data_IF_195912928497
#
_entry.id   IF_195912928497
#
_cell.length_a   1.000
_cell.length_b   1.000
_cell.length_c   1.000
_cell.angle_alpha   90.00
_cell.angle_beta   90.00
_cell.angle_gamma   90.00
#
_symmetry.space_group_name_H-M   'P 1'
#
loop_
_entity.id
_entity.type
_entity.pdbx_description
1 polymer ?
#
# COMPACT_ATOMS: atom_id res chain seq x y z
N UNK A 1 -8.37 8.41 7.52
CA UNK A 1 -8.06 6.94 6.79
C UNK A 1 -9.16 7.24 5.97
N UNK A 2 -10.54 6.93 6.57
CA UNK A 2 -11.86 6.43 5.33
C UNK A 2 -11.86 7.26 4.55
N UNK A 3 -11.99 9.00 4.62
CA UNK A 3 -12.05 9.95 3.72
C UNK A 3 -10.75 9.71 2.37
N UNK A 4 -9.54 8.87 3.05
CA UNK A 4 -8.70 8.90 2.02
C UNK A 4 -8.94 7.66 1.36
N UNK A 5 -9.82 7.01 1.76
CA UNK A 5 -10.30 5.23 0.93
C UNK A 5 -11.12 6.06 0.45
N UNK A 6 -11.84 6.52 0.77
CA UNK A 6 -13.42 6.98 -0.22
C UNK A 6 -12.71 7.89 -1.15
N UNK A 7 -11.95 8.85 -1.45
CA UNK A 7 -11.41 9.59 -2.51
C UNK A 7 -10.77 8.33 -3.48
N UNK A 8 -9.83 7.35 -3.24
CA UNK A 8 -9.13 6.64 -3.96
C UNK A 8 -10.20 5.87 -4.60
N UNK A 9 -11.16 5.11 -3.79
CA UNK A 9 -12.10 4.45 -4.73
C UNK A 9 -12.63 5.20 -5.97
N UNK A 10 -13.17 6.17 -5.13
CA UNK A 10 -13.79 7.42 -6.12
C UNK A 10 -13.42 7.72 -7.55
N UNK A 11 -12.03 7.95 -6.93
CA UNK A 11 -11.36 7.83 -8.51
C UNK A 11 -10.28 6.82 -8.98
N UNK A 12 -10.76 5.41 -8.75
CA UNK A 12 -10.38 4.63 -8.94
C UNK A 12 -9.24 4.27 -8.82
N UNK A 13 -8.49 5.22 -8.50
CA UNK A 13 -6.81 4.88 -8.20
C UNK A 13 -6.54 3.56 -7.64
N UNK A 14 -5.05 3.29 -8.30
CA UNK A 14 -4.54 2.11 -8.42
C UNK A 14 -3.89 2.06 -6.79
N UNK A 15 -4.78 0.95 -6.11
CA UNK A 15 -4.31 0.17 -4.75
C UNK A 15 -3.40 -0.84 -4.69
N UNK A 16 -2.62 -1.42 -4.48
CA UNK A 16 -1.89 -2.27 -4.17
C UNK A 16 -1.92 -2.74 -2.55
N UNK A 17 -2.56 -4.35 -2.12
CA UNK A 17 -2.68 -4.87 -1.06
C UNK A 17 -1.92 -6.15 -0.44
N UNK A 18 -1.40 -5.95 0.56
CA UNK A 18 -0.56 -7.06 1.00
C UNK A 18 -1.30 -8.48 0.11
N UNK A 19 -2.06 -8.40 0.20
CA UNK A 19 -3.61 -9.98 0.36
C UNK A 19 -2.66 -11.55 0.54
N UNK A 20 -2.19 -11.04 2.11
CA UNK A 20 -1.12 -11.83 2.54
C UNK A 20 -1.71 -12.91 4.13
N UNK A 21 -2.83 -12.09 4.42
CA UNK A 21 -3.56 -12.43 5.71
C UNK A 21 -2.83 -12.32 7.02
N UNK A 22 -1.58 -11.03 6.55
CA UNK A 22 -1.24 -10.47 7.35
C UNK A 22 -2.16 -9.32 8.50
N UNK A 23 -1.62 -8.92 9.77
CA UNK A 23 -2.15 -7.69 10.48
C UNK A 23 -2.95 -6.88 10.06
N UNK A 24 -1.50 -6.45 9.08
CA UNK A 24 -1.98 -5.09 7.77
C UNK A 24 -2.61 -5.36 7.06
N UNK A 25 -2.95 -6.47 6.66
CA UNK A 25 -3.95 -6.64 5.42
C UNK A 25 -5.45 -6.83 6.23
N UNK A 26 -5.63 -7.49 7.56
CA UNK A 26 -6.53 -7.44 8.10
C UNK A 26 -7.49 -5.98 8.30
N UNK A 27 -6.02 -5.31 8.79
CA UNK A 27 -6.30 -3.51 8.96
C UNK A 27 -6.69 -3.26 7.75
N UNK A 28 -5.95 -3.40 6.69
CA UNK A 28 -6.78 -2.82 5.82
C UNK A 28 -8.40 -3.39 5.43
N UNK A 29 -8.62 -4.35 5.24
CA UNK A 29 -10.00 -4.70 4.86
C UNK A 29 -11.13 -4.06 6.08
N UNK A 30 -10.55 -4.25 7.34
CA UNK A 30 -11.91 -3.46 8.36
C UNK A 30 -11.79 -2.10 7.52
N UNK A 31 -10.82 -1.13 7.30
CA UNK A 31 -10.72 -0.03 6.88
C UNK A 31 -11.99 0.08 6.06
N UNK A 32 -11.92 -0.80 5.26
CA UNK A 32 -12.64 -0.88 3.55
C UNK A 32 -14.21 -0.73 4.37
N UNK A 33 -14.17 -2.00 4.72
CA UNK A 33 -15.93 -2.56 5.96
C UNK A 33 -16.21 -1.17 6.32
N UNK A 34 -15.54 -0.31 6.92
CA UNK A 34 -15.54 0.94 7.63
C UNK A 34 -16.00 1.93 6.58
N UNK A 35 -15.20 2.00 5.52
CA UNK A 35 -15.89 2.94 4.28
C UNK A 35 -17.25 2.40 3.71
N UNK A 36 -17.98 1.49 3.77
CA UNK A 36 -19.21 0.55 3.14
C UNK A 36 -19.14 0.51 1.74
N UNK A 37 -18.00 0.76 1.39
CA UNK A 37 -17.34 0.26 -0.03
C UNK A 37 -16.59 -0.90 -0.45
N UNK A 38 -16.63 -1.44 -1.04
CA UNK A 38 -15.74 -3.05 -1.29
C UNK A 38 -14.61 -2.38 -2.81
N UNK A 39 -13.76 -2.59 -2.39
CA UNK A 39 -12.33 -2.20 -3.70
C UNK A 39 -12.82 -3.41 -4.76
N UNK A 40 -12.27 -2.90 -5.86
CA UNK A 40 -13.01 -2.75 -7.41
C UNK A 40 -11.85 -3.75 -8.28
N UNK A 41 -12.05 -4.70 -8.55
CA UNK A 41 -11.11 -5.92 -9.34
C UNK A 41 -10.12 -5.29 -10.49
N UNK A 42 -10.01 -3.72 -10.90
CA UNK A 42 -9.74 -2.90 -12.50
C UNK A 42 -8.46 -2.31 -11.50
N UNK A 43 -8.69 -1.53 -10.01
CA UNK A 43 -7.67 -0.56 -9.32
C UNK A 43 -7.29 -1.19 -8.27
N UNK A 44 -7.87 -2.68 -7.44
CA UNK A 44 -7.56 -2.98 -6.44
C UNK A 44 -6.61 -4.34 -6.61
N UNK A 45 -4.95 -4.18 -6.33
CA UNK A 45 -4.44 -5.53 -6.61
C UNK A 45 -3.98 -6.11 -5.33
N UNK A 46 -4.08 -7.29 -4.70
CA UNK A 46 -4.17 -7.91 -3.79
C UNK A 46 -2.36 -8.83 -4.59
N UNK A 47 -1.53 -8.74 -3.87
CA UNK A 47 -0.10 -9.16 -4.44
C UNK A 47 0.14 -10.56 -3.80
N UNK A 48 -0.44 -10.94 -2.49
CA UNK A 48 -0.39 -11.85 -1.94
C UNK A 48 1.56 -12.29 -1.53
N UNK A 49 1.80 -10.77 -1.42
CA UNK A 49 3.53 -10.81 -0.53
C UNK A 49 3.56 -10.14 0.33
N UNK A 50 4.71 -10.06 0.87
CA UNK A 50 4.83 -9.08 2.43
C UNK A 50 4.87 -7.47 1.70
N UNK A 51 5.27 -6.98 3.10
CA UNK A 51 5.25 -5.36 2.99
C UNK A 51 5.98 -4.70 1.90
N UNK A 52 7.54 -5.57 1.81
CA UNK A 52 8.52 -5.11 1.00
C UNK A 52 8.02 -4.51 -0.64
N UNK A 53 8.18 -6.11 -1.04
CA UNK A 53 7.25 -6.16 -2.31
C UNK A 53 6.29 -5.35 -2.70
N UNK A 54 5.33 -5.14 -1.80
CA UNK A 54 3.94 -4.11 -1.65
C UNK A 54 4.31 -2.79 -1.97
N UNK A 55 5.08 -2.39 -1.15
CA UNK A 55 5.96 -0.92 -1.03
C UNK A 55 6.53 -0.55 -2.87
N UNK A 56 7.09 -1.68 -3.07
CA UNK A 56 8.14 -1.36 -3.96
C UNK A 56 7.40 -1.56 -5.24
N UNK A 57 6.10 -2.57 -4.97
CA UNK A 57 5.06 -2.07 -6.71
C UNK A 57 4.45 -1.22 -6.65
N UNK A 58 3.61 -0.84 -5.28
CA UNK A 58 3.05 0.23 -5.28
C UNK A 58 3.83 1.71 -5.92
N UNK A 59 5.40 2.10 -5.22
CA UNK A 59 6.02 2.80 -5.48
C UNK A 59 6.33 3.19 -7.32
N UNK A 60 6.64 1.93 -8.01
CA UNK A 60 7.08 1.68 -9.53
C UNK A 60 5.45 2.02 -9.93
N UNK A 61 4.58 1.59 -9.65
CA UNK A 61 3.21 1.95 -10.00
C UNK A 61 2.76 3.31 -10.13
N UNK A 62 3.05 4.20 -8.92
CA UNK A 62 2.55 5.62 -8.38
C UNK A 62 1.00 4.93 -8.07
N UNK A 63 1.14 4.33 -7.17
CA UNK A 63 -0.04 3.70 -6.72
C UNK A 63 -0.06 3.69 -5.13
N UNK A 64 -1.31 3.45 -4.75
CA UNK A 64 -1.28 3.58 -2.66
C UNK A 64 -1.34 2.69 -2.38
N UNK A 65 -0.99 2.22 -1.05
CA UNK A 65 -0.99 1.36 -0.09
C UNK A 65 -0.98 1.28 1.37
N UNK A 66 -1.71 0.53 1.88
CA UNK A 66 -1.74 0.79 3.44
C UNK A 66 -0.02 0.27 4.42
N UNK A 67 0.59 0.77 5.02
CA UNK A 67 1.97 0.80 5.41
C UNK A 67 1.58 1.28 6.86
N UNK A 68 2.41 -0.11 7.47
CA UNK A 68 3.05 0.47 9.25
C UNK A 68 3.80 2.21 9.02
N UNK A 69 4.19 3.04 9.95
CA UNK A 69 5.13 3.90 9.63
C UNK A 69 6.79 3.40 9.60
N UNK A 70 6.86 2.23 10.60
CA UNK A 70 8.02 1.88 10.78
C UNK A 70 8.87 1.11 9.42
N UNK A 71 7.53 0.32 8.63
CA UNK A 71 8.26 -0.84 7.28
C UNK A 71 8.56 0.80 6.31
N UNK A 72 7.76 1.34 6.47
CA UNK A 72 7.91 2.85 5.42
C UNK A 72 9.45 3.41 6.32
N UNK A 73 9.64 3.96 7.15
CA UNK A 73 10.73 4.56 6.98
C UNK A 73 11.90 3.75 6.79
N UNK A 74 11.64 2.25 7.12
CA UNK A 74 12.96 1.53 6.41
C UNK A 74 13.26 1.29 4.96
N UNK A 75 11.92 1.27 4.55
CA UNK A 75 11.75 1.11 2.97
C UNK A 75 12.40 2.57 2.54
N UNK A 76 11.81 3.78 2.89
CA UNK A 76 12.56 4.70 2.49
C UNK A 76 14.05 5.02 2.23
N UNK A 77 14.49 4.79 3.55
CA UNK A 77 16.27 4.80 3.87
C UNK A 77 16.71 3.66 2.46
N UNK A 78 15.83 2.65 2.64
CA UNK A 78 16.85 1.44 1.90
C UNK A 78 16.88 1.75 0.25
N UNK A 79 15.94 3.11 -0.03
CA UNK A 79 15.46 3.11 -1.57
C UNK A 79 16.30 4.40 -1.57
N UNK A 80 16.60 5.41 -0.69
CA UNK A 80 17.53 6.84 -0.82
C UNK A 80 18.92 6.26 -1.04
N UNK A 81 19.22 5.14 -0.18
CA UNK A 81 20.52 4.67 -0.67
C UNK A 81 20.78 3.67 -1.45
N UNK A 82 20.08 2.85 -1.67
CA UNK A 82 19.69 2.74 -3.38
C UNK A 82 20.23 3.55 -4.16
N UNK A 83 19.52 4.23 -4.62
CA UNK A 83 19.26 5.76 -5.31
C UNK A 83 20.56 6.41 -5.17
N UNK A 84 20.64 6.51 -4.09
CA UNK A 84 22.20 7.58 -3.92
C UNK A 84 23.31 6.55 -3.06
N UNK A 85 24.31 5.71 -3.82
CA UNK A 85 25.24 5.22 -2.69
C UNK A 85 26.34 5.83 -1.95
N UNK A 86 26.54 6.99 -3.12
CA UNK A 86 27.52 7.88 -2.44
C UNK A 86 27.03 9.25 -1.30
N UNK A 87 26.19 8.49 -0.27
CA UNK A 87 26.06 9.03 1.01
C UNK A 87 26.02 7.71 2.49
N UNK A 88 27.09 7.37 1.75
CA UNK A 88 27.62 6.45 3.20
C UNK A 88 28.59 6.60 4.07
#
# INVERSE_FOLDING_TARGET
MIQALRTIAAQKSLWYSRGDDSGTHKKEMSLWQETGLKPGSGWYQAIGQGMGKTLLAADEKKAYTLSDRGTLSHFRRKKDRAENPSRR
#
